data_IF_791924467416
#
_entry.id   IF_791924467416
#
_cell.length_a   1.000
_cell.length_b   1.000
_cell.length_c   1.000
_cell.angle_alpha   90.00
_cell.angle_beta   90.00
_cell.angle_gamma   90.00
#
_symmetry.space_group_name_H-M   'P 1'
#
loop_
_entity.id
_entity.type
_entity.pdbx_description
1 polymer ?
#
# COMPACT_ATOMS: atom_id res chain seq x y z
N UNK A 1 -17.08 1.23 122.37
CA UNK A 1 -17.44 2.80 121.95
C UNK A 1 -16.81 2.78 120.67
N UNK A 2 -17.39 2.68 119.33
CA UNK A 2 -18.48 3.07 118.56
C UNK A 2 -19.09 4.26 118.25
N UNK A 3 -19.28 4.53 117.34
CA UNK A 3 -19.60 5.91 116.15
C UNK A 3 -19.34 6.87 116.01
N UNK A 4 -18.27 6.95 115.37
CA UNK A 4 -17.13 8.05 114.86
C UNK A 4 -16.80 7.80 113.33
N UNK A 5 -17.16 6.16 112.67
CA UNK A 5 -16.57 6.43 111.65
C UNK A 5 -16.88 6.19 109.95
N UNK A 6 -18.36 6.24 110.32
CA UNK A 6 -19.11 6.34 109.11
C UNK A 6 -19.12 8.06 108.52
N UNK A 7 -19.33 8.72 109.56
CA UNK A 7 -19.33 10.75 108.93
C UNK A 7 -17.67 10.69 108.43
N UNK A 8 -16.85 9.92 108.62
CA UNK A 8 -15.19 10.63 108.09
C UNK A 8 -15.62 9.67 106.43
N UNK A 9 -15.68 8.64 107.27
CA UNK A 9 -15.89 8.19 104.79
C UNK A 9 -17.19 8.65 104.47
N UNK A 10 -18.29 9.70 104.96
CA UNK A 10 -18.93 10.36 103.95
C UNK A 10 -18.35 11.40 103.88
N UNK A 11 -17.62 12.24 104.13
CA UNK A 11 -17.04 13.53 104.27
C UNK A 11 -15.94 12.83 102.93
N UNK A 12 -15.47 12.30 103.31
CA UNK A 12 -14.11 11.92 102.64
C UNK A 12 -15.01 11.30 100.96
N UNK A 13 -15.78 10.66 101.05
CA UNK A 13 -16.53 10.35 99.68
C UNK A 13 -17.13 11.65 99.00
N UNK A 14 -17.87 12.82 100.19
CA UNK A 14 -18.76 13.47 99.18
C UNK A 14 -16.90 14.53 98.69
N UNK A 15 -15.76 14.93 99.24
CA UNK A 15 -14.99 15.66 98.44
C UNK A 15 -14.48 15.16 97.51
N UNK A 16 -14.10 14.03 97.53
CA UNK A 16 -13.77 12.86 96.36
C UNK A 16 -15.09 13.35 95.25
N UNK A 17 -15.94 13.17 95.41
CA UNK A 17 -17.03 13.27 95.02
C UNK A 17 -17.10 14.83 93.78
N UNK A 18 -16.90 16.08 94.53
CA UNK A 18 -16.68 17.01 94.71
C UNK A 18 -15.59 17.38 93.64
N UNK A 19 -14.70 16.75 93.90
CA UNK A 19 -13.33 17.01 92.97
C UNK A 19 -13.46 16.06 91.82
N UNK A 20 -14.07 15.41 91.66
CA UNK A 20 -14.69 14.75 90.13
C UNK A 20 -15.54 15.46 89.31
N UNK A 21 -16.31 16.13 90.41
CA UNK A 21 -17.20 17.01 89.41
C UNK A 21 -16.70 18.51 89.28
N UNK A 22 -15.63 18.53 90.00
CA UNK A 22 -14.58 19.94 89.31
C UNK A 22 -14.11 19.80 88.24
N UNK A 23 -13.59 18.01 88.06
CA UNK A 23 -12.97 17.91 86.79
C UNK A 23 -13.84 17.61 85.44
N UNK A 24 -15.40 17.66 85.72
CA UNK A 24 -15.94 17.64 84.69
C UNK A 24 -16.08 19.18 84.51
N UNK A 25 -15.32 20.24 84.78
CA UNK A 25 -15.17 21.38 83.82
C UNK A 25 -14.26 21.34 83.37
N UNK A 26 -14.99 20.64 81.87
CA UNK A 26 -14.23 20.51 80.85
C UNK A 26 -14.09 22.09 80.58
N UNK A 27 -12.60 22.30 80.58
CA UNK A 27 -12.47 23.48 80.20
C UNK A 27 -11.79 24.01 78.79
N UNK A 28 -13.25 23.31 77.75
CA UNK A 28 -13.38 23.79 76.85
C UNK A 28 -13.20 25.27 76.07
N UNK A 29 -12.22 25.61 76.23
CA UNK A 29 -11.67 27.20 75.55
C UNK A 29 -11.79 26.97 74.00
N UNK A 30 -12.62 27.10 73.45
CA UNK A 30 -12.03 27.33 71.85
C UNK A 30 -10.98 28.19 71.72
N UNK A 31 -9.84 28.03 71.44
CA UNK A 31 -8.57 28.15 71.08
C UNK A 31 -8.45 28.79 69.74
N UNK A 32 -8.90 28.71 69.04
CA UNK A 32 -9.23 28.86 67.58
C UNK A 32 -10.84 28.10 67.20
N UNK A 33 -11.60 29.26 66.41
CA UNK A 33 -12.52 28.87 65.34
C UNK A 33 -12.06 28.23 64.55
N UNK A 34 -12.73 27.44 63.46
CA UNK A 34 -11.91 26.66 61.84
C UNK A 34 -12.74 27.67 60.92
N UNK A 35 -11.15 28.49 60.21
CA UNK A 35 -11.39 29.41 59.40
C UNK A 35 -12.07 29.02 58.64
N UNK A 36 -13.10 29.74 57.62
CA UNK A 36 -13.16 28.96 55.90
C UNK A 36 -12.32 29.20 55.14
N UNK A 37 -12.05 28.05 54.38
CA UNK A 37 -11.13 27.97 53.68
C UNK A 37 -10.92 28.62 52.83
N UNK A 38 -10.21 30.08 52.41
CA UNK A 38 -10.15 30.87 51.58
C UNK A 38 -10.40 29.69 50.15
N UNK A 39 -9.44 28.93 49.78
CA UNK A 39 -9.69 27.89 48.76
C UNK A 39 -9.59 26.59 49.14
N UNK A 40 -9.66 25.38 47.99
CA UNK A 40 -10.10 24.39 48.22
C UNK A 40 -8.75 23.71 48.38
N UNK A 41 -8.51 23.45 49.55
CA UNK A 41 -7.38 22.40 49.78
C UNK A 41 -7.24 20.90 48.82
N UNK A 42 -8.04 20.58 48.48
CA UNK A 42 -8.52 19.26 47.69
C UNK A 42 -9.72 19.07 47.20
N UNK A 43 -9.49 18.64 45.83
CA UNK A 43 -8.30 18.38 44.77
C UNK A 43 -7.64 19.60 44.23
N UNK A 44 -6.60 19.97 43.60
CA UNK A 44 -5.95 20.66 42.87
C UNK A 44 -6.43 20.74 41.31
N UNK A 45 -7.16 21.17 40.65
CA UNK A 45 -8.17 20.54 39.61
C UNK A 45 -6.88 21.15 38.22
N UNK A 46 -5.86 22.28 38.05
CA UNK A 46 -5.60 22.70 37.63
C UNK A 46 -3.71 21.42 37.26
N UNK A 47 -3.92 20.85 38.22
CA UNK A 47 -2.22 20.06 38.38
C UNK A 47 -2.93 18.80 38.10
N UNK A 48 -4.38 18.50 38.65
CA UNK A 48 -4.91 17.30 37.37
C UNK A 48 -4.97 17.60 36.26
N UNK A 49 -5.85 18.78 35.84
CA UNK A 49 -5.90 18.50 34.66
C UNK A 49 -4.41 18.28 33.55
N UNK A 50 -3.16 19.23 34.04
CA UNK A 50 -2.19 18.95 33.59
C UNK A 50 -1.48 17.65 33.35
N UNK A 51 -1.94 16.98 34.50
CA UNK A 51 -0.87 15.72 34.62
C UNK A 51 -1.99 14.69 33.40
N UNK A 52 -3.55 14.84 33.46
CA UNK A 52 -4.13 13.91 32.63
C UNK A 52 -3.45 14.42 30.93
N UNK A 53 -3.58 16.09 30.90
CA UNK A 53 -3.27 16.27 29.44
C UNK A 53 -2.04 15.34 28.98
N UNK A 54 -0.90 15.45 29.90
CA UNK A 54 0.07 14.87 29.34
C UNK A 54 0.15 13.52 29.25
N UNK A 55 -0.91 13.12 30.63
CA UNK A 55 -1.05 11.04 30.03
C UNK A 55 -1.73 10.89 28.77
N UNK A 56 -3.00 12.12 28.68
CA UNK A 56 -3.55 11.69 27.16
C UNK A 56 -2.59 12.14 26.27
N UNK A 57 -1.96 13.06 25.77
CA UNK A 57 -1.12 13.22 24.88
C UNK A 57 -0.02 11.48 24.89
N UNK A 58 0.60 11.45 26.31
CA UNK A 58 1.72 10.48 25.88
C UNK A 58 1.29 9.02 25.43
N UNK A 59 -0.43 8.50 26.00
CA UNK A 59 -1.02 7.80 25.47
C UNK A 59 -1.68 7.93 24.22
N UNK A 60 -2.03 9.16 23.68
CA UNK A 60 -2.04 9.19 22.18
C UNK A 60 -1.47 9.05 21.04
N UNK A 61 -0.51 9.04 21.57
CA UNK A 61 1.17 9.50 20.78
C UNK A 61 1.49 7.33 20.48
N UNK A 62 1.42 6.86 21.81
CA UNK A 62 1.62 5.46 22.01
C UNK A 62 0.82 5.16 21.17
N UNK A 63 -0.70 5.14 21.59
CA UNK A 63 -1.37 4.32 20.35
C UNK A 63 -0.66 4.57 18.90
N UNK A 64 -0.82 5.78 18.67
CA UNK A 64 0.09 5.85 17.02
C UNK A 64 0.90 5.52 17.12
N UNK A 65 1.70 5.11 17.53
CA UNK A 65 3.08 4.60 17.31
C UNK A 65 2.93 2.97 16.91
N UNK A 66 1.95 2.34 17.82
CA UNK A 66 1.52 0.96 18.23
C UNK A 66 1.04 1.15 16.80
N UNK A 67 0.07 1.75 15.95
CA UNK A 67 -0.85 1.27 15.15
C UNK A 67 0.30 1.27 13.97
N UNK A 68 1.68 2.21 13.82
CA UNK A 68 2.01 2.39 12.36
C UNK A 68 3.16 1.23 12.71
N UNK A 69 3.73 0.78 13.90
CA UNK A 69 4.77 -0.26 14.25
C UNK A 69 3.58 -1.78 13.82
N UNK A 70 2.09 -1.92 13.44
CA UNK A 70 1.50 -2.86 13.35
C UNK A 70 1.17 -2.54 11.70
N UNK A 71 1.83 -1.39 10.99
CA UNK A 71 1.23 -1.36 9.68
C UNK A 71 2.22 -2.00 8.95
N UNK A 72 2.25 -3.38 8.16
CA UNK A 72 2.94 -4.07 7.35
C UNK A 72 2.63 -3.83 5.82
N UNK A 73 2.77 -2.22 5.38
CA UNK A 73 2.81 -2.35 4.05
C UNK A 73 4.06 -2.17 4.16
N UNK A 74 3.96 -1.84 2.07
CA UNK A 74 4.90 -1.30 1.41
C UNK A 74 5.00 0.21 1.08
N UNK A 75 5.56 1.00 1.21
CA UNK A 75 5.83 2.26 1.48
C UNK A 75 6.86 2.73 0.58
N UNK A 76 7.94 2.53 0.06
CA UNK A 76 8.48 2.63 -0.47
C UNK A 76 8.85 1.36 -1.30
N UNK A 77 9.47 2.02 -2.60
CA UNK A 77 10.17 0.64 -3.91
C UNK A 77 11.06 -0.09 -3.29
N UNK A 78 11.76 0.75 -2.43
CA UNK A 78 13.37 0.26 -1.69
C UNK A 78 12.81 -1.00 -1.18
N UNK A 79 11.81 -0.94 -0.57
CA UNK A 79 11.44 -1.68 0.76
C UNK A 79 10.87 -3.11 0.04
N UNK A 80 10.49 -3.44 -1.49
CA UNK A 80 10.12 -4.15 -2.44
C UNK A 80 11.44 -5.22 -2.61
N UNK A 81 12.44 -4.51 -2.80
CA UNK A 81 14.23 -5.23 -3.30
C UNK A 81 14.82 -5.43 -2.07
N UNK A 82 14.84 -5.21 -0.81
CA UNK A 82 15.22 -5.75 0.15
C UNK A 82 14.48 -6.74 0.71
N UNK A 83 13.10 -6.51 0.71
CA UNK A 83 12.31 -7.82 0.97
C UNK A 83 12.22 -8.89 0.26
N UNK A 84 12.18 -8.92 -0.85
CA UNK A 84 11.88 -9.99 -1.65
C UNK A 84 13.42 -10.58 -2.68
N UNK A 85 14.50 -9.75 -2.84
CA UNK A 85 15.62 -9.94 -3.35
C UNK A 85 15.11 -10.45 -5.18
N UNK A 86 14.06 -9.84 -5.85
CA UNK A 86 13.62 -9.68 -6.68
C UNK A 86 13.58 -8.34 -7.54
N UNK A 87 14.09 -7.56 -8.57
CA UNK A 87 14.63 -6.59 -9.23
C UNK A 87 13.23 -6.09 -9.59
N UNK A 88 13.08 -4.43 -9.08
CA UNK A 88 12.25 -3.73 -9.52
C UNK A 88 12.81 -3.12 -10.86
N UNK A 89 11.28 -3.82 -11.77
CA UNK A 89 11.89 -3.50 -13.66
C UNK A 89 10.96 -2.28 -13.96
N UNK A 90 9.74 -1.65 -13.19
CA UNK A 90 9.30 -0.66 -13.34
C UNK A 90 8.50 0.26 -12.18
N UNK A 91 8.27 1.39 -12.53
CA UNK A 91 7.60 2.37 -11.28
C UNK A 91 7.03 2.92 -11.98
N UNK A 92 5.50 3.03 -11.59
CA UNK A 92 4.14 3.61 -12.53
C UNK A 92 3.74 4.47 -11.50
N UNK A 93 3.28 5.79 -11.91
CA UNK A 93 2.93 6.98 -11.44
C UNK A 93 1.14 6.58 -11.21
N UNK A 94 1.33 7.32 -10.40
CA UNK A 94 -0.60 7.52 -9.88
C UNK A 94 -1.27 7.97 -11.17
N UNK A 95 -2.26 7.12 -11.68
CA UNK A 95 -3.11 7.87 -12.76
C UNK A 95 -3.70 8.77 -11.93
N UNK A 96 -4.25 10.04 -12.88
CA UNK A 96 -5.22 11.04 -12.11
C UNK A 96 -6.30 9.94 -13.28
N UNK A 97 -7.02 9.65 -12.31
CA UNK A 97 -8.71 9.15 -12.01
C UNK A 97 -8.93 7.54 -12.61
N UNK A 98 -9.69 6.77 -12.47
CA UNK A 98 -9.82 5.22 -12.59
C UNK A 98 -10.15 5.45 -14.10
N UNK A 99 -9.48 4.32 -15.02
CA UNK A 99 -9.80 4.38 -16.51
C UNK A 99 -10.80 4.07 -16.98
N UNK A 100 -12.12 4.50 -17.30
CA UNK A 100 -12.95 4.34 -17.81
C UNK A 100 -12.91 4.53 -19.12
N UNK A 101 -13.54 3.65 -19.91
CA UNK A 101 -13.93 3.63 -21.22
C UNK A 101 -13.51 5.32 -22.24
N UNK A 102 -12.60 5.28 -22.46
CA UNK A 102 -12.61 7.06 -23.67
C UNK A 102 -11.18 7.66 -22.31
N UNK A 103 -10.70 7.34 -21.45
CA UNK A 103 -9.51 7.60 -20.88
C UNK A 103 -8.06 7.14 -21.29
N UNK A 104 -7.97 6.01 -22.14
CA UNK A 104 -6.93 5.05 -22.51
C UNK A 104 -5.99 6.27 -23.51
N UNK A 105 -7.06 7.00 -24.50
CA UNK A 105 -6.93 7.44 -25.73
C UNK A 105 -5.66 9.11 -25.01
N UNK A 106 -6.92 9.68 -24.16
CA UNK A 106 -6.35 10.62 -23.41
C UNK A 106 -4.73 10.18 -22.81
N UNK A 107 -4.32 9.24 -22.10
CA UNK A 107 -2.79 8.80 -21.56
C UNK A 107 -2.27 9.33 -22.14
N UNK A 108 -2.40 8.91 -24.04
CA UNK A 108 -1.45 8.48 -25.10
C UNK A 108 -0.87 10.03 -24.95
N UNK A 109 -1.52 10.68 -24.77
CA UNK A 109 -1.31 12.40 -25.00
C UNK A 109 -0.57 13.24 -23.89
N UNK A 110 -0.68 11.75 -22.67
CA UNK A 110 0.68 12.49 -21.64
C UNK A 110 2.04 11.93 -21.67
N UNK A 111 2.71 12.29 -22.07
CA UNK A 111 4.48 11.89 -22.23
C UNK A 111 4.78 11.24 -20.62
N UNK A 112 4.14 12.44 -19.78
CA UNK A 112 4.59 12.09 -18.05
C UNK A 112 4.19 10.49 -17.39
N UNK A 113 3.27 10.02 -18.77
CA UNK A 113 2.55 8.85 -17.68
C UNK A 113 2.70 7.97 -18.72
N UNK A 114 3.11 7.99 -20.61
CA UNK A 114 3.65 6.70 -21.40
C UNK A 114 4.75 6.42 -21.00
N UNK A 115 6.17 7.45 -20.58
CA UNK A 115 7.35 6.84 -20.59
C UNK A 115 7.58 5.57 -19.72
N UNK A 116 6.77 6.23 -18.47
CA UNK A 116 7.30 5.11 -17.37
C UNK A 116 6.71 3.04 -17.80
N UNK A 117 5.72 3.70 -18.52
CA UNK A 117 4.93 2.46 -19.17
C UNK A 117 5.99 1.97 -20.52
N UNK A 118 6.81 2.74 -20.81
CA UNK A 118 8.09 2.66 -21.97
C UNK A 118 9.07 1.50 -21.53
N UNK A 119 9.29 2.86 -19.85
CA UNK A 119 10.63 2.01 -19.97
C UNK A 119 10.64 0.51 -19.12
N UNK A 120 9.13 0.17 -18.65
CA UNK A 120 8.83 -1.06 -17.96
C UNK A 120 8.93 -2.00 -19.49
N UNK A 121 8.28 -1.92 -20.66
CA UNK A 121 8.58 -2.27 -21.42
C UNK A 121 9.92 -2.43 -22.02
N UNK A 122 10.44 -1.47 -21.54
CA UNK A 122 12.23 -1.76 -22.52
C UNK A 122 13.11 -2.92 -20.96
N UNK A 123 12.19 -2.50 -20.07
CA UNK A 123 13.04 -3.47 -19.62
C UNK A 123 12.62 -4.97 -19.56
N UNK A 124 11.68 -5.29 -19.37
CA UNK A 124 11.03 -6.49 -20.11
C UNK A 124 11.68 -6.76 -21.64
N UNK A 125 12.11 -6.35 -22.85
CA UNK A 125 13.18 -6.56 -23.78
C UNK A 125 14.15 -7.02 -23.49
N UNK A 126 14.73 -5.89 -22.56
CA UNK A 126 16.06 -6.68 -22.37
C UNK A 126 16.34 -7.38 -21.13
N UNK A 127 15.63 -8.35 -20.65
CA UNK A 127 15.51 -9.19 -20.00
C UNK A 127 15.75 -10.69 -20.21
N UNK A 128 15.76 -10.65 -21.77
CA UNK A 128 16.27 -12.03 -22.36
C UNK A 128 16.60 -11.44 -24.00
N UNK A 129 17.74 -12.49 -24.11
CA UNK A 129 18.40 -12.09 -25.40
C UNK A 129 16.93 -12.23 -26.81
N UNK A 130 16.27 -13.24 -26.44
CA UNK A 130 15.70 -13.11 -27.21
C UNK A 130 14.19 -12.49 -27.23
N UNK A 131 13.75 -11.52 -26.70
CA UNK A 131 12.57 -10.91 -26.19
C UNK A 131 12.04 -11.90 -25.52
N UNK A 132 11.13 -11.63 -24.50
CA UNK A 132 10.02 -12.21 -23.76
C UNK A 132 8.50 -12.03 -24.91
N UNK A 133 7.89 -12.89 -25.47
CA UNK A 133 6.72 -13.06 -26.17
C UNK A 133 5.29 -12.69 -25.51
N UNK A 134 5.58 -14.30 -24.47
CA UNK A 134 4.62 -14.11 -23.70
C UNK A 134 4.63 -13.99 -21.64
N UNK A 135 3.96 -13.08 -21.65
CA UNK A 135 4.07 -12.72 -20.17
C UNK A 135 2.88 -12.92 -19.39
N UNK A 136 3.01 -13.04 -18.31
CA UNK A 136 1.66 -12.88 -17.21
C UNK A 136 2.34 -12.51 -16.18
N UNK A 137 1.01 -11.56 -16.16
CA UNK A 137 0.65 -10.15 -15.24
C UNK A 137 -0.11 -10.56 -13.56
N UNK A 138 0.60 -10.62 -12.56
CA UNK A 138 0.04 -11.48 -11.32
C UNK A 138 0.64 -10.34 -10.12
N UNK A 139 0.01 -10.61 -9.10
CA UNK A 139 0.46 -10.07 -7.85
C UNK A 139 -0.72 -10.56 -6.82
N UNK A 140 -0.31 -9.71 -5.41
CA UNK A 140 -0.27 -10.36 -4.18
C UNK A 140 -1.75 -10.27 -3.81
N UNK A 141 -2.64 -9.34 -4.36
CA UNK A 141 -3.99 -8.85 -3.73
C UNK A 141 -5.11 -8.37 -5.03
N UNK A 142 -6.49 -8.00 -4.98
CA UNK A 142 -7.49 -7.12 -5.51
C UNK A 142 -7.04 -5.77 -5.52
N UNK A 143 -7.10 -4.74 -6.18
CA UNK A 143 -6.83 -3.50 -6.02
C UNK A 143 -5.38 -3.15 -6.24
N UNK A 144 -4.56 -3.99 -6.65
CA UNK A 144 -3.13 -3.12 -6.87
C UNK A 144 -3.03 -2.68 -8.44
N UNK A 145 -4.01 -2.84 -9.24
CA UNK A 145 -4.01 -2.03 -10.54
C UNK A 145 -3.69 -2.46 -11.29
N UNK A 146 -3.17 -4.41 -11.28
CA UNK A 146 -2.58 -4.82 -12.51
C UNK A 146 -3.25 -5.24 -13.78
N UNK A 147 -4.28 -5.24 -14.18
CA UNK A 147 -5.44 -4.96 -15.16
C UNK A 147 -5.29 -3.42 -15.84
N UNK A 148 -5.14 -2.17 -15.06
CA UNK A 148 -4.73 -1.24 -15.24
C UNK A 148 -3.15 -0.89 -15.74
N UNK A 149 -2.52 -1.55 -15.68
CA UNK A 149 -1.06 -1.87 -16.25
C UNK A 149 -1.16 -2.52 -17.09
N UNK A 150 -1.22 -3.84 -17.42
CA UNK A 150 -1.82 -4.68 -18.17
C UNK A 150 -1.92 -3.79 -19.57
N UNK A 151 -3.22 -3.16 -19.31
CA UNK A 151 -3.63 -2.51 -20.79
C UNK A 151 -2.83 -1.23 -20.98
N UNK A 152 -2.31 -0.59 -20.58
CA UNK A 152 -1.91 0.48 -20.71
C UNK A 152 -0.47 0.29 -21.14
N UNK A 153 0.46 -0.57 -20.96
CA UNK A 153 1.76 -1.53 -21.23
C UNK A 153 1.13 -2.21 -22.60
N UNK A 154 0.41 -2.70 -22.98
CA UNK A 154 0.00 -3.57 -24.07
C UNK A 154 -0.55 -2.11 -24.98
N UNK A 155 -0.74 -1.09 -24.88
CA UNK A 155 -1.29 -0.09 -25.58
C UNK A 155 0.27 0.78 -25.98
N UNK A 156 1.01 0.96 -24.83
CA UNK A 156 2.95 1.50 -25.55
C UNK A 156 2.92 0.35 -26.39
N UNK A 157 2.67 -0.86 -26.12
CA UNK A 157 3.77 -1.81 -27.22
C UNK A 157 2.93 -1.52 -28.17
N UNK A 158 1.86 -1.41 -28.48
CA UNK A 158 1.24 -1.33 -29.87
C UNK A 158 1.37 0.03 -30.71
N UNK A 159 1.44 1.05 -29.68
CA UNK A 159 1.99 2.24 -30.15
C UNK A 159 3.69 2.04 -30.90
N UNK A 160 4.23 1.48 -29.97
CA UNK A 160 6.07 1.22 -30.61
C UNK A 160 5.64 0.32 -31.80
N UNK A 161 4.36 -0.07 -32.84
CA UNK A 161 4.33 -1.29 -33.81
C UNK A 161 5.05 -2.34 -33.31
N UNK A 162 4.26 -2.85 -31.73
CA UNK A 162 4.32 -4.21 -31.39
C UNK A 162 2.67 -4.92 -31.73
N UNK A 163 2.50 -5.94 -32.50
CA UNK A 163 1.80 -6.41 -32.61
C UNK A 163 1.09 -7.35 -30.86
N UNK A 164 0.17 -6.69 -30.60
CA UNK A 164 -0.07 -6.99 -29.12
C UNK A 164 -1.53 -7.31 -28.52
N UNK A 165 -1.39 -8.69 -28.22
CA UNK A 165 -3.05 -9.15 -27.71
C UNK A 165 -2.53 -9.51 -26.22
N UNK A 166 -3.68 -8.93 -25.36
CA UNK A 166 -4.27 -8.91 -24.27
C UNK A 166 -4.72 -10.08 -23.83
N UNK A 167 -4.89 -11.04 -23.14
CA UNK A 167 -6.02 -11.65 -22.95
C UNK A 167 -6.33 -11.60 -21.79
N UNK A 168 -7.63 -11.64 -21.05
CA UNK A 168 -8.30 -10.98 -19.99
C UNK A 168 -8.51 -12.87 -19.30
N UNK A 169 -7.53 -13.23 -18.48
CA UNK A 169 -7.43 -14.70 -18.31
C UNK A 169 -8.18 -14.23 -16.85
N UNK A 170 -8.15 -13.89 -15.66
CA UNK A 170 -8.57 -13.45 -14.66
C UNK A 170 -9.92 -13.46 -15.04
N UNK A 171 -10.88 -14.91 -14.62
CA UNK A 171 -11.88 -14.97 -14.76
C UNK A 171 -13.02 -15.37 -13.39
N UNK A 172 -12.08 -14.49 -12.94
CA UNK A 172 -12.91 -14.32 -11.29
C UNK A 172 -13.45 -13.08 -10.98
N UNK A 173 -13.02 -12.21 -12.01
CA UNK A 173 -13.13 -10.52 -11.83
C UNK A 173 -12.55 -10.10 -13.52
N UNK A 174 -12.71 -10.29 -14.68
CA UNK A 174 -12.56 -10.12 -15.62
C UNK A 174 -13.15 -8.46 -16.34
N UNK A 175 -12.03 -7.61 -16.47
CA UNK A 175 -12.18 -6.34 -16.36
C UNK A 175 -11.25 -5.70 -17.98
N UNK A 176 -10.96 -6.25 -18.72
CA UNK A 176 -10.21 -5.85 -20.09
C UNK A 176 -11.29 -5.15 -20.62
N UNK A 177 -12.47 -6.20 -21.14
CA UNK A 177 -13.16 -5.73 -21.63
C UNK A 177 -14.02 -4.38 -20.97
N UNK A 178 -14.22 -4.10 -19.70
CA UNK A 178 -14.65 -2.75 -19.84
C UNK A 178 -13.65 -1.60 -19.76
N UNK A 179 -12.45 -2.15 -19.22
CA UNK A 179 -11.11 -1.25 -19.84
C UNK A 179 -11.10 -0.52 -20.63
N UNK A 180 -11.56 -1.26 -22.43
CA UNK A 180 -11.48 -0.83 -23.71
C UNK A 180 -12.62 -0.30 -24.08
N UNK A 181 -13.89 -1.10 -23.24
CA UNK A 181 -14.92 -0.30 -24.20
C UNK A 181 -15.88 -1.69 -24.94
N UNK A 182 -15.47 -2.65 -24.51
CA UNK A 182 -15.44 -3.65 -25.40
C UNK A 182 -16.30 -4.90 -24.89
N UNK A 183 -17.50 -5.29 -25.64
CA UNK A 183 -18.56 -6.68 -25.23
C UNK A 183 -17.17 -7.82 -24.58
N UNK A 184 -17.98 -8.37 -23.32
CA UNK A 184 -17.73 -9.38 -23.22
C UNK A 184 -17.32 -10.47 -23.76
N UNK A 185 -18.24 -10.70 -24.76
CA UNK A 185 -18.57 -12.22 -25.52
C UNK A 185 -18.57 -11.85 -27.05
N UNK A 186 -17.86 -12.72 -27.66
CA UNK A 186 -17.28 -14.09 -27.55
C UNK A 186 -15.97 -13.51 -27.06
N UNK A 187 -14.90 -14.81 -26.24
CA UNK A 187 -13.76 -14.11 -25.99
C UNK A 187 -12.84 -15.86 -25.48
N UNK A 188 -12.76 -15.73 -24.67
CA UNK A 188 -11.39 -16.69 -23.89
C UNK A 188 -12.21 -18.12 -23.76
N UNK A 189 -13.20 -18.09 -23.32
CA UNK A 189 -14.18 -19.16 -23.05
C UNK A 189 -14.53 -20.27 -23.88
N UNK A 190 -15.11 -19.05 -24.97
CA UNK A 190 -15.64 -19.93 -26.20
C UNK A 190 -14.16 -20.49 -27.69
N UNK A 191 -13.46 -19.72 -27.16
CA UNK A 191 -11.89 -20.62 -27.97
C UNK A 191 -11.40 -21.60 -27.14
N UNK A 192 -11.34 -21.96 -25.90
CA UNK A 192 -10.71 -22.76 -25.08
C UNK A 192 -11.84 -23.76 -25.35
N UNK A 193 -13.39 -23.37 -24.92
CA UNK A 193 -14.39 -24.57 -25.63
C UNK A 193 -14.64 -25.34 -27.02
N UNK A 194 -13.59 -25.02 -27.49
CA UNK A 194 -13.37 -25.01 -29.51
C UNK A 194 -14.85 -24.33 -30.12
N UNK A 195 -15.45 -23.39 -29.62
CA UNK A 195 -16.90 -22.88 -30.42
C UNK A 195 -16.10 -21.93 -31.24
N UNK A 196 -15.56 -21.46 -30.97
CA UNK A 196 -14.62 -20.23 -32.23
C UNK A 196 -13.63 -20.23 -32.16
N UNK A 197 -13.02 -19.84 -33.15
CA UNK A 197 -11.33 -20.00 -33.27
C UNK A 197 -11.29 -18.42 -32.74
N UNK A 198 -9.91 -18.64 -32.89
CA UNK A 198 -9.04 -17.49 -31.94
C UNK A 198 -9.05 -15.81 -32.56
N UNK A 199 -9.65 -15.94 -33.73
CA UNK A 199 -9.67 -15.21 -34.88
C UNK A 199 -10.89 -14.14 -35.06
N UNK A 200 -11.84 -15.45 -34.24
CA UNK A 200 -13.44 -15.11 -34.46
C UNK A 200 -13.82 -14.53 -32.70
N UNK A 201 -12.47 -14.65 -32.05
CA UNK A 201 -13.46 -14.04 -30.48
C UNK A 201 -12.39 -12.92 -29.84
N UNK A 202 -11.26 -12.16 -31.50
CA UNK A 202 -10.83 -11.45 -30.65
C UNK A 202 -11.75 -10.37 -31.26
N UNK A 203 -11.15 -8.96 -30.12
CA UNK A 203 -12.00 -7.75 -30.50
C UNK A 203 -10.91 -6.77 -30.68
N UNK A 204 -11.25 -5.80 -31.65
CA UNK A 204 -9.97 -4.82 -32.09
C UNK A 204 -10.20 -3.28 -30.85
N UNK A 205 -8.66 -3.22 -30.05
CA UNK A 205 -9.13 -2.31 -29.38
C UNK A 205 -9.37 -0.73 -29.49
N UNK A 206 -9.64 -0.62 -30.60
CA UNK A 206 -9.80 0.72 -31.05
C UNK A 206 -8.38 1.23 -31.66
N UNK A 207 -7.43 0.34 -31.22
CA UNK A 207 -5.83 1.01 -31.35
C UNK A 207 -5.30 -0.06 -32.44
N UNK A 208 -4.41 0.43 -33.33
CA UNK A 208 -3.53 0.10 -34.22
C UNK A 208 -2.54 -0.89 -33.63
N UNK A 209 -2.54 -1.90 -34.25
CA UNK A 209 -1.48 -3.16 -33.70
C UNK A 209 -1.89 -3.61 -31.85
N UNK A 210 -3.00 -3.35 -31.37
CA UNK A 210 -3.73 -4.12 -30.44
C UNK A 210 -5.07 -4.78 -30.22
N UNK A 211 -4.80 -5.82 -29.98
CA UNK A 211 -6.32 -6.93 -29.72
C UNK A 211 -6.32 -7.20 -28.50
N UNK A 212 -7.43 -7.58 -28.18
CA UNK A 212 -7.92 -8.24 -26.88
C UNK A 212 -9.01 -9.46 -26.89
N UNK A 213 -8.48 -10.50 -26.11
CA UNK A 213 -9.15 -12.14 -25.93
C UNK A 213 -9.94 -11.75 -24.67
N UNK A 214 -11.57 -10.87 -24.24
CA UNK A 214 -12.14 -10.90 -23.56
C UNK A 214 -12.16 -12.09 -23.18
N UNK A 215 -12.89 -12.07 -21.60
CA UNK A 215 -13.40 -13.59 -21.04
C UNK A 215 -14.47 -14.51 -21.92
N UNK A 216 -15.22 -13.86 -22.29
CA UNK A 216 -16.82 -14.80 -23.20
C UNK A 216 -17.37 -15.03 -22.55
N UNK A 217 -17.47 -14.97 -21.21
CA UNK A 217 -18.94 -15.29 -20.73
C UNK A 217 -18.42 -16.81 -19.71
N UNK A 218 -19.62 -17.19 -18.96
CA UNK A 218 -19.41 -18.55 -18.66
C UNK A 218 -20.03 -19.77 -18.97
N UNK A 219 -18.54 -20.62 -18.95
CA UNK A 219 -18.97 -21.91 -19.77
C UNK A 219 -18.55 -23.07 -18.79
N UNK A 220 -17.89 -23.10 -17.75
CA UNK A 220 -16.73 -23.88 -17.07
C UNK A 220 -16.36 -23.38 -15.95
N UNK A 221 -15.90 -24.28 -14.61
CA UNK A 221 -15.23 -23.40 -13.66
C UNK A 221 -13.83 -23.38 -14.12
N UNK A 222 -13.73 -22.05 -13.48
CA UNK A 222 -12.53 -21.01 -14.37
C UNK A 222 -10.37 -22.32 -14.18
N UNK A 223 -10.31 -22.54 -13.49
CA UNK A 223 -9.36 -23.47 -12.77
C UNK A 223 -9.51 -24.52 -14.28
N UNK A 224 -10.69 -25.07 -14.89
CA UNK A 224 -10.20 -26.06 -15.72
C UNK A 224 -10.14 -25.83 -17.10
N UNK A 225 -10.39 -24.43 -17.08
CA UNK A 225 -9.86 -23.16 -18.72
C UNK A 225 -8.86 -23.45 -18.30
N UNK A 226 -7.62 -22.82 -17.14
CA UNK A 226 -6.28 -22.30 -17.13
C UNK A 226 -5.57 -23.88 -17.15
N UNK A 227 -5.91 -24.79 -16.51
CA UNK A 227 -5.03 -26.19 -16.98
C UNK A 227 -5.40 -26.70 -18.15
N UNK A 228 -6.74 -26.59 -19.16
CA UNK A 228 -6.40 -27.39 -20.69
C UNK A 228 -5.33 -27.23 -21.11
N UNK A 229 -5.45 -28.54 -21.78
CA UNK A 229 -4.64 -28.80 -23.18
C UNK A 229 -4.50 -27.40 -24.14
N UNK A 230 -6.12 -27.18 -24.17
CA UNK A 230 -6.29 -25.88 -24.73
C UNK A 230 -6.12 -24.63 -24.93
N UNK A 231 -5.73 -24.23 -23.75
CA UNK A 231 -5.70 -22.71 -23.23
C UNK A 231 -3.98 -23.11 -23.75
N UNK A 232 -3.12 -24.01 -23.28
CA UNK A 232 -2.04 -24.12 -23.88
C UNK A 232 -1.67 -23.47 -25.42
N UNK A 233 -2.64 -24.34 -26.15
CA UNK A 233 -2.82 -24.15 -27.52
C UNK A 233 -3.01 -23.04 -27.99
N UNK A 234 -4.01 -22.41 -27.33
CA UNK A 234 -4.45 -20.97 -27.57
C UNK A 234 -3.27 -20.22 -27.25
N UNK A 235 -2.87 -20.29 -26.13
CA UNK A 235 -0.86 -19.11 -26.03
C UNK A 235 -0.08 -19.73 -26.72
N UNK A 236 -0.05 -20.67 -27.05
CA UNK A 236 1.35 -21.28 -28.84
C UNK A 236 0.61 -20.25 -29.62
N UNK A 237 -0.75 -20.03 -30.05
CA UNK A 237 -0.98 -19.98 -31.30
C UNK A 237 -1.25 -18.51 -31.56
N UNK A 238 -1.12 -17.93 -30.33
CA UNK A 238 -1.36 -16.53 -29.90
C UNK A 238 0.16 -15.81 -30.23
N UNK A 239 1.03 -16.45 -29.32
CA UNK A 239 2.72 -16.40 -29.52
C UNK A 239 3.50 -16.63 -31.17
N UNK A 240 2.29 -16.88 -31.92
CA UNK A 240 2.89 -17.10 -33.69
C UNK A 240 2.75 -15.36 -33.95
N UNK A 241 1.21 -15.32 -33.96
CA UNK A 241 1.14 -14.02 -34.69
C UNK A 241 1.23 -13.09 -33.73
N UNK A 242 1.31 -13.04 -32.34
CA UNK A 242 1.85 -11.70 -32.17
C UNK A 242 3.23 -11.56 -31.64
N UNK A 243 3.35 -10.16 -31.66
CA UNK A 243 5.06 -9.70 -31.08
C UNK A 243 5.27 -10.11 -29.28
N UNK A 244 3.75 -9.62 -29.00
CA UNK A 244 3.68 -9.39 -27.31
C UNK A 244 2.35 -10.38 -26.88
N UNK A 245 1.92 -11.06 -26.64
CA UNK A 245 0.88 -11.50 -25.40
C UNK A 245 1.03 -10.96 -24.03
N UNK A 246 0.10 -10.64 -23.72
CA UNK A 246 -0.04 -10.21 -22.20
C UNK A 246 -1.33 -11.12 -21.34
N UNK A 247 -0.72 -11.84 -20.44
CA UNK A 247 -1.97 -12.52 -19.44
C UNK A 247 -2.24 -12.07 -18.18
N UNK A 248 -3.58 -10.93 -18.20
CA UNK A 248 -3.71 -10.62 -17.03
C UNK A 248 -4.50 -11.72 -16.10
N UNK A 249 -3.84 -11.52 -15.06
CA UNK A 249 -4.31 -12.94 -14.49
C UNK A 249 -4.74 -12.49 -13.12
N UNK A 250 -5.42 -13.39 -12.54
CA UNK A 250 -6.10 -12.61 -10.93
C UNK A 250 -4.51 -12.88 -9.46
N UNK A 251 -4.69 -12.34 -8.56
CA UNK A 251 -3.71 -12.60 -7.45
C UNK A 251 -3.20 -13.70 -7.09
N UNK A 252 -2.49 -14.06 -6.95
CA UNK A 252 -1.58 -15.20 -6.38
C UNK A 252 -2.38 -15.64 -5.19
N UNK A 253 -2.87 -14.62 -3.75
CA UNK A 253 -3.47 -15.16 -3.07
C UNK A 253 -4.98 -15.91 -3.13
N UNK A 254 -5.68 -15.26 -4.26
CA UNK A 254 -6.82 -16.20 -4.58
C UNK A 254 -7.03 -17.43 -5.19
N UNK A 255 -6.17 -17.44 -6.08
CA UNK A 255 -6.26 -18.57 -7.25
C UNK A 255 -4.46 -19.12 -7.57
N UNK A 256 -4.28 -20.40 -8.22
CA UNK A 256 -3.25 -21.00 -8.86
C UNK A 256 -3.29 -20.20 -10.63
N UNK A 257 -3.95 -19.61 -11.20
CA UNK A 257 -4.15 -19.56 -11.92
C UNK A 257 -2.62 -18.69 -13.31
N UNK A 258 -2.25 -18.00 -11.87
CA UNK A 258 -1.03 -17.40 -12.58
C UNK A 258 -0.15 -18.03 -12.67
N UNK A 259 -0.08 -18.93 -11.98
CA UNK A 259 1.37 -20.15 -11.89
C UNK A 259 1.08 -20.95 -12.93
N UNK A 260 0.44 -21.76 -13.02
CA UNK A 260 -0.43 -22.86 -13.97
C UNK A 260 -0.06 -21.88 -15.55
N UNK A 261 -0.62 -20.61 -15.82
CA UNK A 261 -0.26 -20.03 -17.25
C UNK A 261 1.00 -19.34 -17.17
N UNK A 262 1.60 -19.34 -16.01
CA UNK A 262 3.35 -19.29 -16.27
C UNK A 262 4.30 -20.39 -16.78
N UNK A 263 3.44 -21.48 -16.61
CA UNK A 263 4.26 -22.62 -17.17
C UNK A 263 4.15 -22.41 -18.84
N UNK A 264 3.41 -21.71 -19.76
CA UNK A 264 2.91 -21.40 -21.11
C UNK A 264 3.92 -20.34 -21.09
N UNK A 265 4.54 -19.23 -20.32
CA UNK A 265 4.96 -18.13 -20.75
C UNK A 265 6.41 -18.15 -20.65
N UNK A 266 6.89 -17.03 -21.01
CA UNK A 266 8.34 -16.62 -20.48
C UNK A 266 8.92 -16.10 -19.91
N UNK A 267 7.71 -15.47 -18.84
CA UNK A 267 7.74 -15.25 -17.56
C UNK A 267 6.85 -14.84 -16.75
N UNK A 268 6.56 -14.18 -15.26
CA UNK A 268 5.85 -13.78 -14.65
C UNK A 268 6.35 -12.43 -14.33
N UNK A 269 5.15 -11.24 -14.32
CA UNK A 269 5.71 -10.01 -13.97
C UNK A 269 4.66 -9.92 -12.42
N UNK A 270 5.18 -9.25 -11.53
CA UNK A 270 4.75 -9.17 -10.66
C UNK A 270 4.07 -7.60 -9.97
N UNK A 271 2.64 -7.33 -10.09
CA UNK A 271 2.46 -6.20 -9.37
C UNK A 271 2.53 -5.92 -8.09
N UNK A 272 2.77 -4.90 -7.49
CA UNK A 272 2.52 -4.15 -6.32
C UNK A 272 1.96 -2.80 -6.06
N UNK A 273 1.78 -2.26 -5.31
CA UNK A 273 1.03 -0.85 -5.13
C UNK A 273 1.23 -0.79 -3.66
N UNK A 274 2.25 0.34 -3.23
CA UNK A 274 2.35 1.15 -2.31
C UNK A 274 1.37 1.47 -1.48
N UNK A 275 1.57 1.62 -0.04
CA UNK A 275 0.36 1.56 1.15
C UNK A 275 -0.84 0.35 0.89
N UNK A 276 -1.11 -0.59 0.36
CA UNK A 276 -2.06 -1.56 -0.44
C UNK A 276 -1.38 -2.94 0.01
N UNK A 277 -0.24 -3.30 -1.21
CA UNK A 277 0.54 -4.64 -0.81
C UNK A 277 1.10 -4.84 0.33
N UNK A 278 1.03 -6.04 1.88
CA UNK A 278 1.45 -6.09 2.76
C UNK A 278 2.77 -6.39 2.13
N UNK A 279 3.81 -6.43 2.86
CA UNK A 279 5.33 -7.12 3.15
C UNK A 279 5.31 -8.75 3.03
N UNK A 280 4.64 -9.43 4.31
CA UNK A 280 4.69 -10.64 5.10
C UNK A 280 3.89 -11.16 3.72
N UNK A 281 2.79 -10.78 2.91
CA UNK A 281 1.54 -11.61 1.48
C UNK A 281 2.71 -11.46 0.74
N UNK A 282 4.04 -10.40 0.22
CA UNK A 282 4.74 -10.61 -0.86
C UNK A 282 5.64 -11.16 -0.87
N UNK A 283 6.13 -11.22 0.50
CA UNK A 283 7.63 -12.33 0.88
C UNK A 283 7.27 -13.62 0.48
N UNK A 284 5.90 -14.00 1.14
CA UNK A 284 5.12 -15.51 1.00
C UNK A 284 4.85 -15.70 -0.42
N UNK A 285 3.87 -14.67 -1.24
CA UNK A 285 3.77 -14.84 -2.67
C UNK A 285 5.00 -15.41 -3.33
N UNK A 286 6.22 -14.22 -3.79
CA UNK A 286 7.38 -14.40 -4.06
C UNK A 286 8.19 -15.92 -3.69
N UNK A 287 8.23 -16.14 -2.76
CA UNK A 287 8.73 -17.81 -2.03
C UNK A 287 7.85 -18.79 -2.72
N UNK A 288 6.61 -18.72 -2.69
CA UNK A 288 5.92 -19.82 -3.32
C UNK A 288 6.30 -19.75 -4.70
N UNK A 289 6.30 -18.63 -5.54
CA UNK A 289 6.83 -18.58 -7.04
C UNK A 289 8.21 -19.61 -7.42
N UNK A 290 9.22 -18.52 -6.84
CA UNK A 290 10.60 -19.00 -6.43
C UNK A 290 10.69 -20.55 -6.01
N UNK A 291 10.02 -21.18 -5.09
CA UNK A 291 9.57 -22.70 -4.70
C UNK A 291 9.24 -23.35 -6.02
N UNK A 292 8.49 -23.39 -6.73
CA UNK A 292 7.57 -23.70 -8.19
C UNK A 292 8.76 -23.38 -9.32
N UNK A 293 9.82 -22.66 -9.29
CA UNK A 293 10.93 -22.68 -10.61
C UNK A 293 10.03 -21.79 -11.44
N UNK A 294 9.06 -20.71 -11.04
CA UNK A 294 8.62 -20.00 -12.09
C UNK A 294 9.70 -18.78 -12.13
N UNK A 295 9.74 -18.49 -13.92
CA UNK A 295 10.27 -17.08 -13.84
C UNK A 295 9.95 -16.07 -13.57
N UNK A 296 10.36 -15.44 -12.31
CA UNK A 296 10.00 -14.53 -12.01
C UNK A 296 10.85 -13.27 -12.79
N UNK A 297 10.15 -12.46 -13.63
CA UNK A 297 11.05 -11.48 -14.34
C UNK A 297 11.56 -10.20 -13.08
N UNK A 298 10.35 -9.92 -12.91
CA UNK A 298 10.74 -8.60 -11.82
C UNK A 298 9.31 -8.42 -11.14
N UNK A 299 9.68 -7.11 -10.32
CA UNK A 299 8.17 -6.01 -9.69
C UNK A 299 8.39 -5.12 -10.03
N UNK A 300 6.72 -4.67 -10.84
CA UNK A 300 6.12 -3.47 -10.95
C UNK A 300 5.36 -2.76 -9.50
N UNK A 301 6.47 -1.64 -9.59
CA UNK A 301 5.51 -0.75 -8.19
C UNK A 301 4.14 0.48 -9.17
N UNK A 302 3.18 -0.22 -8.72
CA UNK A 302 1.99 0.63 -9.61
C UNK A 302 1.63 1.74 -8.50
N UNK A 303 1.44 2.94 -9.05
CA UNK A 303 0.73 4.18 -7.96
C UNK A 303 1.02 5.08 -7.19
N UNK A 304 2.82 4.93 -7.54
CA UNK A 304 3.66 5.58 -6.78
C UNK A 304 3.11 7.38 -7.14
N UNK A 305 3.05 8.11 -5.90
CA UNK A 305 3.18 9.50 -5.44
C UNK A 305 4.10 10.48 -6.79
N UNK A 306 3.69 11.11 -7.58
CA UNK A 306 4.86 11.87 -8.23
C UNK A 306 5.11 12.90 -7.33
N UNK A 307 6.66 13.44 -7.78
CA UNK A 307 6.96 14.97 -7.10
C UNK A 307 5.76 16.14 -7.23
N UNK A 308 5.22 16.26 -8.77
CA UNK A 308 4.44 17.19 -8.68
C UNK A 308 2.96 17.10 -8.15
N UNK A 309 2.62 16.22 -7.74
CA UNK A 309 1.27 15.37 -7.03
C UNK A 309 1.67 15.86 -5.09
N UNK A 310 2.99 15.91 -5.07
CA UNK A 310 3.26 15.88 -3.52
C UNK A 310 3.22 17.88 -3.38
N UNK A 311 3.53 18.60 -4.64
CA UNK A 311 3.04 19.74 -4.13
C UNK A 311 1.93 20.72 -4.16
N UNK A 312 0.83 20.21 -3.85
CA UNK A 312 -0.32 20.97 -3.62
C UNK A 312 -0.51 20.92 -1.77
N UNK A 313 0.29 20.19 -1.25
CA UNK A 313 0.38 20.04 0.55
C UNK A 313 1.70 21.03 0.66
N UNK A 314 2.08 21.52 0.35
CA UNK A 314 3.47 21.78 1.04
C UNK A 314 3.04 23.75 0.73
N UNK A 315 2.88 23.57 -0.35
CA UNK A 315 2.59 25.52 -0.10
C UNK A 315 1.45 26.51 0.97
N UNK A 316 0.97 25.11 1.79
CA UNK A 316 -0.02 25.22 3.40
C UNK A 316 1.20 25.15 4.38
N UNK A 317 2.05 24.34 4.64
CA UNK A 317 2.82 24.49 5.44
C UNK A 317 4.50 25.27 5.00
N UNK A 318 4.75 26.70 5.21
CA UNK A 318 5.80 27.52 4.93
C UNK A 318 6.97 26.83 6.12
N UNK A 319 7.60 25.88 5.10
CA UNK A 319 9.02 25.54 5.52
C UNK A 319 9.89 25.05 4.88
N UNK A 320 11.10 25.89 4.96
CA UNK A 320 11.76 26.42 3.84
C UNK A 320 12.44 24.38 3.67
N UNK A 321 12.59 24.05 2.46
CA UNK A 321 13.27 22.60 2.24
C UNK A 321 15.48 22.79 3.33
N UNK A 322 15.68 22.15 3.29
CA UNK A 322 16.79 21.77 4.05
C UNK A 322 17.84 21.83 2.84
N UNK A 323 17.89 21.40 1.64
CA UNK A 323 18.64 21.18 0.48
C UNK A 323 19.30 22.49 0.04
N UNK A 324 19.01 23.61 0.47
CA UNK A 324 20.03 24.56 0.23
C UNK A 324 21.65 24.70 0.50
N UNK A 325 22.26 23.49 1.24
CA UNK A 325 23.40 23.29 1.86
C UNK A 325 23.76 21.85 0.55
N UNK A 326 24.07 21.37 -0.45
CA UNK A 326 25.11 20.41 -0.82
C UNK A 326 26.12 21.59 -1.76
N UNK A 327 27.73 20.76 -1.74
CA UNK A 327 28.82 22.03 -1.44
C UNK A 327 28.99 22.31 -3.03
N UNK A 328 29.62 23.71 -3.01
CA UNK A 328 30.02 24.23 -3.94
C UNK A 328 30.89 23.72 -4.72
N UNK A 329 30.78 22.76 -5.39
CA UNK A 329 31.95 21.89 -6.35
C UNK A 329 32.03 21.65 -7.59
N UNK A 330 31.20 23.01 -8.46
CA UNK A 330 30.98 23.06 -10.04
C UNK A 330 31.27 24.18 -10.65
N UNK A 331 31.92 25.07 -9.82
CA UNK A 331 32.41 25.94 -10.54
C UNK A 331 33.93 26.23 -10.82
N UNK A 332 34.69 25.27 -10.98
CA UNK A 332 35.88 25.12 -11.14
C UNK A 332 36.22 24.94 -12.75
N UNK A 333 35.47 23.91 -13.15
CA UNK A 333 35.56 23.04 -14.93
C UNK A 333 35.47 24.36 -15.74
N UNK A 334 34.54 25.58 -15.41
CA UNK A 334 34.69 26.34 -16.63
C UNK A 334 35.61 27.69 -16.72
N UNK A 335 36.65 27.91 -16.15
CA UNK A 335 37.76 28.74 -16.48
C UNK A 335 39.06 27.99 -17.36
N UNK A 336 38.96 26.65 -17.05
CA UNK A 336 40.35 26.71 -18.14
C UNK A 336 39.89 26.11 -19.85
N UNK A 337 38.73 26.91 -20.24
CA UNK A 337 38.37 26.65 -21.80
C UNK A 337 38.82 28.11 -23.16
N UNK A 338 39.17 29.25 -21.99
CA UNK A 338 38.90 29.96 -22.73
C UNK A 338 40.12 31.39 -23.04
N UNK A 339 41.38 30.72 -22.66
CA UNK A 339 42.60 31.27 -22.28
C UNK A 339 43.98 30.46 -22.71
N UNK A 340 43.08 29.91 -24.57
CA UNK A 340 44.85 30.04 -25.38
C UNK A 340 44.14 30.11 -26.93
N UNK A 341 43.96 31.34 -27.11
CA UNK A 341 44.18 31.83 -28.89
C UNK A 341 45.16 33.40 -28.65
N UNK A 342 45.48 33.55 -28.44
CA UNK A 342 46.37 34.87 -28.66
C UNK A 342 48.18 34.34 -28.92
N UNK A 343 48.59 34.58 -29.73
CA UNK A 343 50.34 35.21 -29.67
C UNK A 343 51.33 34.36 -30.27
N UNK A 344 51.78 34.02 -31.13
CA UNK A 344 53.00 33.37 -32.06
C UNK A 344 52.40 32.22 -32.59
#
# INVERSE_FOLDING_TARGET
MSSARPWICCKTNLQEARIAEAQLISNVRVVDYAGLPGEASSPKPTAILFLAGVAGIALGTGVVLLLELMDRRLHNVGDVESETDVPVIGVLPRAHRRVLAGDLGKFLDHADAVEPHRGLLKSLELSSPQQPKVLVFSGTRRGEGKSDVVARLGLVAAMLSRRTLIIDADLQDPRQHGIFGLPQAPGLTHVVGNELSLESAIHWSGFKNLDILSYGGFSQRPSTITESTQMAQLIKAAAQKYDLVILDTPPISDCADAMTLSQYADGLVFTVRPNVTGRDGLTAAVGVLRKRGINLMGVVVNETPTLAQLSPREEKLGGQLPWSQAPEQEQEFRFLSEGSRSSL
#
